data_IF_793564137696
#
_entry.id   IF_793564137696
#
_cell.length_a   1.000
_cell.length_b   1.000
_cell.length_c   1.000
_cell.angle_alpha   90.00
_cell.angle_beta   90.00
_cell.angle_gamma   90.00
#
_symmetry.space_group_name_H-M   'P 1'
#
loop_
_entity.id
_entity.type
_entity.pdbx_description
1 polymer ?
#
# COMPACT_ATOMS: atom_id res chain seq x y z
N UNK A 1 -22.88 1.40 -12.32
CA UNK A 1 -23.02 0.12 -12.12
C UNK A 1 -22.59 -0.18 -11.03
N UNK A 2 -24.01 -1.24 -10.03
CA UNK A 2 -23.47 -1.63 -9.08
C UNK A 2 -22.96 -3.37 -9.01
N UNK A 3 -22.12 -3.14 -9.88
CA UNK A 3 -21.49 -4.67 -9.51
C UNK A 3 -20.07 -4.30 -8.89
N UNK A 4 -19.14 -5.26 -8.28
CA UNK A 4 -18.52 -5.21 -7.69
C UNK A 4 -17.06 -4.61 -8.57
N UNK A 5 -16.36 -4.03 -8.13
CA UNK A 5 -15.08 -4.28 -8.84
C UNK A 5 -14.18 -5.24 -9.49
N UNK A 6 -14.39 -5.92 -8.55
CA UNK A 6 -13.55 -7.21 -8.28
C UNK A 6 -14.74 -8.58 -9.04
N UNK A 7 -13.97 -9.23 -9.89
CA UNK A 7 -14.20 -10.43 -10.26
C UNK A 7 -15.08 -10.90 -9.57
N UNK A 8 -14.30 -11.55 -8.32
CA UNK A 8 -14.75 -12.87 -7.06
C UNK A 8 -15.88 -12.19 -6.45
N UNK A 9 -16.52 -11.24 -6.52
CA UNK A 9 -17.39 -10.72 -5.56
C UNK A 9 -18.66 -10.81 -6.54
N UNK A 10 -18.61 -11.20 -7.77
CA UNK A 10 -19.32 -11.31 -9.16
C UNK A 10 -20.31 -12.81 -8.95
N UNK A 11 -21.42 -12.34 -8.59
CA UNK A 11 -21.66 -14.00 -8.26
C UNK A 11 -22.23 -14.44 -9.95
N UNK A 12 -22.00 -14.10 -10.88
CA UNK A 12 -22.22 -14.13 -12.37
C UNK A 12 -20.90 -15.42 -12.86
N UNK A 13 -20.05 -15.15 -11.96
CA UNK A 13 -18.47 -15.76 -12.38
C UNK A 13 -18.04 -16.74 -11.23
N UNK A 14 -17.12 -17.68 -12.03
CA UNK A 14 -16.74 -18.74 -10.89
C UNK A 14 -15.74 -17.90 -10.53
N UNK A 15 -15.88 -18.40 -9.57
CA UNK A 15 -14.96 -17.33 -7.78
C UNK A 15 -13.98 -18.52 -7.02
N UNK A 16 -14.31 -19.86 -6.99
CA UNK A 16 -13.98 -21.19 -6.55
C UNK A 16 -13.12 -21.11 -5.27
N UNK A 17 -12.05 -20.61 -5.22
CA UNK A 17 -10.84 -20.02 -4.57
C UNK A 17 -11.15 -19.08 -3.51
N UNK A 18 -12.05 -18.08 -4.09
CA UNK A 18 -11.81 -16.45 -3.10
C UNK A 18 -13.45 -17.09 -2.65
N UNK A 19 -13.11 -16.88 -1.07
CA UNK A 19 -14.29 -16.75 -0.50
C UNK A 19 -14.67 -18.10 0.00
N UNK A 20 -13.67 -18.70 -0.28
CA UNK A 20 -13.69 -20.34 0.17
C UNK A 20 -13.92 -20.86 1.93
N UNK A 21 -13.29 -19.64 2.48
CA UNK A 21 -12.42 -19.66 4.06
C UNK A 21 -11.48 -20.95 4.02
N UNK A 22 -10.70 -21.38 3.72
CA UNK A 22 -9.52 -22.46 3.05
C UNK A 22 -10.15 -23.61 3.26
N UNK A 23 -11.18 -24.21 2.65
CA UNK A 23 -12.02 -25.09 2.41
C UNK A 23 -11.91 -25.92 1.14
N UNK A 24 -10.79 -25.64 0.89
CA UNK A 24 -10.45 -25.92 -0.37
C UNK A 24 -8.75 -26.10 -0.57
N UNK A 25 -8.29 -26.94 -1.21
CA UNK A 25 -6.79 -26.51 -1.60
C UNK A 25 -6.45 -26.57 -3.00
N UNK A 26 -5.86 -25.70 -2.97
CA UNK A 26 -5.24 -25.14 -4.16
C UNK A 26 -4.00 -26.06 -5.09
N UNK A 27 -4.39 -26.58 -5.94
CA UNK A 27 -3.09 -27.63 -6.51
C UNK A 27 -1.91 -26.67 -7.98
N UNK A 28 -3.46 -25.84 -8.57
CA UNK A 28 -3.00 -25.43 -9.62
C UNK A 28 -3.58 -24.11 -9.73
N UNK A 29 -3.03 -22.65 -10.52
CA UNK A 29 -3.92 -22.00 -10.66
C UNK A 29 -3.40 -20.96 -12.49
N UNK A 30 -4.71 -20.92 -13.44
CA UNK A 30 -4.57 -20.89 -14.34
C UNK A 30 -4.46 -19.05 -14.56
N UNK A 31 -4.03 -18.38 -14.96
CA UNK A 31 -4.06 -16.79 -15.20
C UNK A 31 -3.19 -16.54 -16.62
N UNK A 32 -4.40 -15.38 -16.44
CA UNK A 32 -3.94 -15.09 -17.67
C UNK A 32 -3.08 -13.98 -17.97
N UNK A 33 -2.10 -13.91 -19.29
CA UNK A 33 -0.64 -12.86 -19.29
C UNK A 33 -0.95 -11.77 -20.12
N UNK A 34 -0.52 -11.08 -19.88
CA UNK A 34 -0.26 -9.80 -21.19
C UNK A 34 1.32 -9.75 -21.68
N UNK A 35 1.47 -8.95 -23.00
CA UNK A 35 2.73 -9.28 -23.37
C UNK A 35 3.73 -7.73 -22.27
N UNK A 36 5.25 -7.95 -22.31
CA UNK A 36 5.74 -7.48 -21.60
C UNK A 36 6.05 -6.35 -22.09
N UNK A 37 5.08 -4.81 -21.52
CA UNK A 37 5.91 -3.60 -22.50
C UNK A 37 7.60 -3.28 -22.60
N UNK A 38 7.72 -2.24 -23.63
CA UNK A 38 8.91 -2.35 -23.81
C UNK A 38 9.33 -1.00 -22.95
N UNK A 39 8.16 -0.16 -22.64
CA UNK A 39 8.57 1.12 -21.50
C UNK A 39 8.08 0.93 -20.62
N UNK A 40 8.07 1.36 -19.95
CA UNK A 40 7.10 1.66 -18.56
C UNK A 40 7.25 3.41 -17.74
N UNK A 41 6.59 3.53 -17.40
CA UNK A 41 6.92 5.39 -16.20
C UNK A 41 5.99 4.96 -15.06
N UNK A 42 6.54 5.38 -13.96
CA UNK A 42 5.58 5.49 -12.98
C UNK A 42 5.59 6.96 -12.57
N UNK A 43 4.46 7.74 -12.51
CA UNK A 43 3.47 8.70 -11.93
C UNK A 43 3.32 9.02 -10.75
N UNK A 44 3.86 10.06 -9.85
CA UNK A 44 3.65 9.95 -8.22
C UNK A 44 2.94 11.27 -8.25
N UNK A 45 1.63 10.96 -8.04
CA UNK A 45 0.90 12.07 -7.49
C UNK A 45 0.22 11.81 -6.57
N UNK A 46 0.06 13.52 -5.92
CA UNK A 46 -0.54 14.22 -4.60
C UNK A 46 -1.83 15.08 -4.78
N UNK A 47 -2.32 14.95 -3.77
CA UNK A 47 -3.60 15.91 -3.58
C UNK A 47 -3.96 15.74 -2.02
N UNK A 48 -4.92 16.83 -1.67
CA UNK A 48 -5.61 17.06 -0.33
C UNK A 48 -7.49 16.88 -0.51
N UNK A 49 -7.40 16.43 -1.46
CA UNK A 49 -9.03 16.38 -2.42
C UNK A 49 -9.32 14.67 -2.72
N UNK A 50 -9.63 13.56 -1.93
CA UNK A 50 -10.01 12.59 -2.70
C UNK A 50 -11.01 12.43 -3.88
N UNK A 51 -11.74 13.27 -4.45
CA UNK A 51 -12.60 13.81 -5.71
C UNK A 51 -11.89 13.85 -6.71
N UNK A 52 -10.44 14.52 -6.72
CA UNK A 52 -9.46 14.51 -7.78
C UNK A 52 -9.11 12.93 -8.19
N UNK A 53 -8.99 12.18 -7.16
CA UNK A 53 -8.70 10.69 -7.67
C UNK A 53 -9.46 10.06 -8.01
N UNK A 54 -11.03 10.36 -7.62
CA UNK A 54 -12.19 9.56 -8.41
C UNK A 54 -12.05 9.85 -9.79
N UNK A 55 -12.08 11.42 -10.14
CA UNK A 55 -12.07 11.91 -11.42
C UNK A 55 -10.77 11.32 -12.31
N UNK A 56 -9.89 11.64 -11.82
CA UNK A 56 -8.59 10.90 -12.94
C UNK A 56 -8.77 9.41 -12.64
N UNK A 57 -9.42 8.67 -11.77
CA UNK A 57 -10.03 7.10 -12.21
C UNK A 57 -10.72 7.45 -13.31
N UNK A 58 -11.36 7.99 -13.25
CA UNK A 58 -12.88 7.92 -14.64
C UNK A 58 -12.42 8.18 -15.33
N UNK A 59 -11.76 9.54 -16.05
CA UNK A 59 -11.03 9.73 -16.86
C UNK A 59 -10.07 9.21 -17.76
N UNK A 60 -9.24 7.95 -16.87
CA UNK A 60 -8.33 7.09 -17.33
C UNK A 60 -9.03 5.85 -18.03
N UNK A 61 -10.00 5.67 -17.53
CA UNK A 61 -10.44 3.95 -17.64
C UNK A 61 -11.26 4.18 -18.40
N UNK A 62 -11.90 5.95 -18.75
CA UNK A 62 -13.47 5.79 -19.65
C UNK A 62 -12.65 6.36 -21.34
N UNK A 63 -11.39 7.10 -20.98
CA UNK A 63 -10.72 7.83 -22.06
C UNK A 63 -9.93 7.87 -22.43
N UNK A 64 -8.80 6.80 -21.72
CA UNK A 64 -7.37 6.58 -22.17
C UNK A 64 -7.63 5.34 -23.01
N UNK A 65 -6.79 5.41 -24.33
CA UNK A 65 -6.04 4.37 -25.29
C UNK A 65 -5.16 3.04 -24.40
N UNK A 66 -4.64 3.63 -23.84
CA UNK A 66 -3.79 2.94 -22.76
C UNK A 66 -4.06 2.70 -21.60
N UNK A 67 -4.45 1.67 -20.77
CA UNK A 67 -4.77 1.40 -19.72
C UNK A 67 -3.53 1.61 -18.42
N UNK A 68 -3.00 2.03 -17.09
CA UNK A 68 -2.31 1.92 -16.75
C UNK A 68 -2.43 0.01 -16.04
N UNK A 69 -0.64 -0.30 -16.08
CA UNK A 69 -0.62 -1.12 -15.74
C UNK A 69 -0.55 -1.66 -14.28
N UNK A 70 -0.45 -0.74 -13.33
CA UNK A 70 -0.95 -0.30 -11.98
C UNK A 70 -1.31 0.89 -11.43
N UNK A 71 -2.13 0.67 -10.11
CA UNK A 71 -2.27 2.03 -9.67
C UNK A 71 -2.79 2.18 -8.17
N UNK A 72 -1.86 2.07 -7.35
CA UNK A 72 -1.78 2.32 -6.13
C UNK A 72 -1.82 3.33 -5.11
N UNK A 73 -2.61 3.48 -4.09
CA UNK A 73 -2.99 4.42 -3.56
C UNK A 73 -2.34 4.66 -2.20
N UNK A 74 -1.54 5.53 -1.41
CA UNK A 74 -1.94 5.53 0.10
C UNK A 74 -1.95 6.84 0.58
N UNK A 75 -2.66 6.54 1.52
CA UNK A 75 -2.81 8.17 2.34
C UNK A 75 -1.58 8.24 3.49
N UNK A 76 -0.96 9.62 4.01
CA UNK A 76 -0.10 10.27 4.45
C UNK A 76 0.24 8.97 5.48
N UNK A 77 -1.02 8.88 6.35
CA UNK A 77 -0.20 7.94 7.48
C UNK A 77 0.15 6.94 7.51
N UNK A 78 -0.54 6.10 6.45
CA UNK A 78 0.00 4.81 5.67
C UNK A 78 1.72 5.31 5.39
N UNK A 79 2.13 5.91 4.56
CA UNK A 79 3.50 6.59 4.15
C UNK A 79 4.35 6.28 5.20
N UNK A 80 3.90 7.18 6.51
CA UNK A 80 4.44 7.62 7.28
C UNK A 80 4.97 6.20 8.33
N UNK A 81 4.03 5.42 8.61
CA UNK A 81 4.17 4.59 9.09
C UNK A 81 4.77 3.18 8.04
N UNK A 82 4.54 3.12 7.40
CA UNK A 82 5.54 2.55 6.35
C UNK A 82 7.52 3.47 6.29
N UNK A 83 7.63 4.29 6.16
CA UNK A 83 8.84 5.24 6.39
C UNK A 83 9.31 4.29 7.86
N UNK A 84 8.55 4.37 8.82
CA UNK A 84 9.25 4.55 10.24
C UNK A 84 9.02 2.92 10.45
N UNK A 85 8.40 2.10 10.40
CA UNK A 85 8.16 0.84 10.70
C UNK A 85 8.18 -0.36 9.93
N UNK A 86 8.94 -0.19 8.65
CA UNK A 86 9.37 -0.74 7.97
C UNK A 86 10.71 -0.44 6.65
N UNK A 87 11.10 0.02 7.67
CA UNK A 87 12.64 0.67 6.99
C UNK A 87 13.62 -0.29 6.62
N UNK A 88 13.92 -1.55 7.58
CA UNK A 88 14.83 -1.96 7.92
C UNK A 88 14.31 -3.29 6.62
N UNK A 89 12.99 -3.64 6.50
CA UNK A 89 12.41 -4.79 5.46
C UNK A 89 12.90 -3.76 4.30
N UNK A 90 12.59 -2.75 3.82
CA UNK A 90 12.97 -1.84 2.41
C UNK A 90 14.59 -2.08 2.04
N UNK A 91 15.60 -1.40 3.32
CA UNK A 91 16.60 -1.70 3.16
C UNK A 91 17.66 -3.40 2.43
N UNK A 92 16.55 -4.23 3.44
CA UNK A 92 17.02 -5.65 3.32
C UNK A 92 16.53 -5.86 1.34
N UNK A 93 15.21 -5.83 1.43
CA UNK A 93 14.61 -5.95 -0.46
C UNK A 93 15.26 -5.08 -1.39
N UNK A 94 15.91 -3.85 -1.04
CA UNK A 94 16.23 -2.99 -1.94
C UNK A 94 17.96 -3.55 -2.33
N UNK A 95 18.72 -3.92 -1.40
CA UNK A 95 19.65 -4.84 -1.51
C UNK A 95 20.02 -5.91 -1.72
N UNK A 96 18.84 -7.11 -1.25
CA UNK A 96 19.25 -8.64 -1.04
C UNK A 96 18.29 -9.05 -2.47
N UNK A 97 17.12 -8.18 -2.45
CA UNK A 97 15.82 -8.95 -3.16
C UNK A 97 14.72 -9.72 -2.23
N UNK A 98 13.48 -9.54 -3.19
CA UNK A 98 12.83 -10.33 -2.06
C UNK A 98 13.18 -11.57 -1.43
N UNK A 99 13.75 -12.45 -2.47
CA UNK A 99 14.28 -13.62 -2.41
C UNK A 99 15.29 -14.76 -0.92
N UNK A 100 15.18 -13.33 -0.46
CA UNK A 100 16.21 -12.76 1.33
C UNK A 100 14.91 -12.95 2.33
N UNK A 101 13.85 -12.54 1.70
CA UNK A 101 12.77 -12.48 2.90
C UNK A 101 12.65 -13.99 3.88
N UNK A 102 12.39 -15.12 3.23
CA UNK A 102 12.49 -15.96 3.75
C UNK A 102 13.34 -16.60 4.90
N UNK A 103 14.81 -16.12 4.79
CA UNK A 103 15.88 -16.23 5.65
C UNK A 103 15.92 -15.35 6.68
N UNK A 104 15.44 -14.21 6.75
CA UNK A 104 15.02 -13.27 7.23
C UNK A 104 14.39 -13.42 8.73
N UNK A 105 12.75 -14.17 7.95
CA UNK A 105 11.70 -14.70 8.53
C UNK A 105 12.10 -15.13 9.61
N UNK A 106 13.22 -16.40 9.38
CA UNK A 106 13.82 -17.79 9.84
C UNK A 106 14.38 -17.05 11.33
N UNK A 107 15.20 -15.62 11.03
CA UNK A 107 16.55 -15.76 11.54
C UNK A 107 15.73 -14.99 13.04
N UNK A 108 14.55 -14.04 12.63
CA UNK A 108 13.78 -13.55 13.34
C UNK A 108 12.84 -14.17 14.18
N UNK A 109 12.63 -15.69 14.03
CA UNK A 109 11.90 -16.62 14.34
C UNK A 109 13.22 -17.42 15.46
N UNK A 110 14.34 -17.31 14.74
CA UNK A 110 15.38 -18.01 15.99
C UNK A 110 15.87 -17.04 16.99
N UNK A 111 15.79 -15.49 16.88
CA UNK A 111 16.08 -14.21 17.53
C UNK A 111 14.96 -14.92 18.76
N UNK A 112 13.14 -14.61 18.39
CA UNK A 112 12.39 -14.42 19.02
C UNK A 112 12.13 -15.76 20.00
N UNK A 113 12.39 -16.59 19.63
CA UNK A 113 13.00 -18.33 20.20
C UNK A 113 13.91 -18.02 21.08
N UNK A 114 14.91 -17.92 21.00
CA UNK A 114 16.36 -17.54 21.79
C UNK A 114 15.80 -17.11 23.01
N UNK A 115 15.05 -15.61 22.67
CA UNK A 115 14.80 -14.24 23.67
C UNK A 115 13.94 -14.94 25.01
N UNK A 116 12.79 -15.93 24.33
CA UNK A 116 11.99 -16.87 25.56
C UNK A 116 12.92 -17.35 26.56
N UNK A 117 13.84 -17.52 26.27
CA UNK A 117 14.78 -18.13 27.48
C UNK A 117 15.10 -16.85 28.63
N UNK A 118 14.70 -15.60 28.01
CA UNK A 118 15.53 -14.41 29.00
C UNK A 118 14.33 -13.63 29.45
N UNK A 119 13.37 -13.68 30.39
CA UNK A 119 12.60 -12.78 30.72
C UNK A 119 12.13 -11.60 31.00
N UNK A 120 13.07 -11.24 31.28
CA UNK A 120 13.52 -9.65 30.99
C UNK A 120 13.17 -8.87 29.48
N UNK A 121 13.58 -9.79 28.57
CA UNK A 121 13.55 -9.76 27.26
C UNK A 121 11.65 -9.50 26.70
N UNK A 122 11.52 -8.63 26.01
CA UNK A 122 10.20 -7.96 25.60
C UNK A 122 9.70 -9.22 24.78
N UNK A 123 8.36 -9.70 24.69
CA UNK A 123 7.91 -10.61 23.59
C UNK A 123 8.06 -9.86 21.91
N UNK A 124 8.57 -10.48 21.12
CA UNK A 124 8.66 -10.32 19.68
C UNK A 124 9.86 -9.47 19.54
N UNK A 125 11.26 -9.94 20.87
CA UNK A 125 12.33 -8.95 20.84
C UNK A 125 13.57 -8.67 19.35
N UNK A 126 13.10 -9.39 18.74
CA UNK A 126 13.42 -9.55 17.39
C UNK A 126 12.93 -8.23 16.44
N UNK A 127 11.73 -7.56 16.29
CA UNK A 127 11.29 -6.55 16.18
C UNK A 127 11.42 -5.49 16.69
N UNK A 128 11.77 -5.36 18.19
CA UNK A 128 12.12 -4.33 18.99
C UNK A 128 13.80 -4.08 18.23
N UNK A 129 14.41 -5.03 18.33
CA UNK A 129 16.00 -4.84 18.47
C UNK A 129 16.24 -4.32 16.29
N UNK A 130 15.33 -4.75 15.74
CA UNK A 130 15.51 -4.09 14.13
C UNK A 130 15.23 -2.27 14.36
N UNK A 131 13.68 -2.31 15.05
CA UNK A 131 13.02 -1.16 15.50
C UNK A 131 14.32 -0.31 15.51
N UNK A 132 15.10 -0.40 16.47
CA UNK A 132 16.24 0.14 17.56
C UNK A 132 17.68 0.51 16.31
N UNK A 133 17.82 -0.72 15.45
CA UNK A 133 18.77 -0.69 14.89
C UNK A 133 18.38 0.40 13.34
N UNK A 134 17.22 0.32 13.07
CA UNK A 134 16.86 1.62 11.69
C UNK A 134 16.68 2.84 12.34
N UNK A 135 16.68 2.74 13.24
CA UNK A 135 16.85 4.44 13.63
C UNK A 135 18.88 4.93 12.53
N UNK A 136 19.62 4.02 13.14
CA UNK A 136 20.89 3.90 12.35
C UNK A 136 21.12 4.35 10.98
N UNK A 137 19.82 3.50 10.21
CA UNK A 137 19.70 3.61 9.00
C UNK A 137 19.63 4.82 7.97
N UNK A 138 20.55 5.66 7.19
CA UNK A 138 19.95 6.55 6.31
C UNK A 138 18.43 6.91 5.80
N UNK A 139 18.50 7.84 5.70
CA UNK A 139 16.99 8.33 4.64
C UNK A 139 17.12 7.18 3.28
N UNK A 140 16.16 6.33 3.28
CA UNK A 140 15.65 5.31 2.29
C UNK A 140 15.13 6.41 1.55
N UNK A 141 14.27 6.98 1.36
CA UNK A 141 13.24 7.63 0.69
C UNK A 141 13.66 8.64 -0.25
N UNK A 142 13.27 9.07 -1.75
CA UNK A 142 13.59 9.75 -2.37
C UNK A 142 12.69 11.43 -1.99
N UNK A 143 14.19 12.81 -2.30
CA UNK A 143 13.75 13.87 -1.53
C UNK A 143 11.93 14.27 -2.00
N UNK A 144 11.77 14.18 -3.13
CA UNK A 144 10.64 14.44 -4.38
C UNK A 144 9.59 13.87 -3.58
N UNK A 145 9.58 12.67 -3.20
CA UNK A 145 8.10 11.69 -2.52
C UNK A 145 8.26 11.90 -1.10
N UNK A 146 8.95 12.44 -0.10
CA UNK A 146 9.24 13.26 1.33
C UNK A 146 8.47 15.04 1.14
N UNK A 147 8.54 15.49 -0.22
CA UNK A 147 8.03 16.85 -0.06
C UNK A 147 6.58 16.19 -0.90
N UNK A 148 6.18 15.55 -1.37
CA UNK A 148 5.15 15.33 -1.57
C UNK A 148 4.20 14.80 -0.42
N UNK A 149 4.64 13.94 -0.11
CA UNK A 149 3.83 13.46 1.49
C UNK A 149 3.82 14.67 2.34
N UNK A 150 4.97 15.52 2.42
CA UNK A 150 4.53 16.74 3.55
C UNK A 150 3.45 17.76 3.07
N UNK A 151 3.33 17.67 1.44
CA UNK A 151 1.93 18.66 0.86
C UNK A 151 0.83 18.30 0.73
N UNK A 152 0.74 16.59 0.57
CA UNK A 152 -0.57 16.44 0.17
C UNK A 152 -0.91 14.91 1.20
N UNK A 153 -1.93 14.59 1.40
CA UNK A 153 -2.77 13.76 2.34
C UNK A 153 -2.94 12.48 1.73
N UNK A 154 -3.23 12.16 0.09
CA UNK A 154 -3.45 11.13 -0.52
C UNK A 154 -2.75 11.35 -1.40
N UNK A 155 -1.62 9.90 -1.60
CA UNK A 155 -0.63 9.71 -2.72
C UNK A 155 -1.17 8.54 -3.57
N UNK A 156 -0.78 8.51 -4.76
CA UNK A 156 -0.90 8.02 -5.67
C UNK A 156 -0.10 7.41 -7.00
N UNK A 157 0.30 6.21 -6.91
CA UNK A 157 1.49 5.96 -7.40
C UNK A 157 0.45 4.97 -9.02
N UNK A 158 0.77 5.87 -10.03
CA UNK A 158 0.06 4.99 -11.49
C UNK A 158 1.66 4.80 -12.23
N UNK A 159 1.07 3.87 -12.80
CA UNK A 159 2.49 3.16 -13.74
C UNK A 159 1.73 2.72 -15.00
N UNK A 160 1.92 3.76 -16.14
CA UNK A 160 2.09 3.82 -17.49
C UNK A 160 2.88 3.20 -18.21
N UNK A 161 2.59 2.39 -19.54
CA UNK A 161 3.70 1.80 -20.57
C UNK A 161 3.46 2.17 -22.03
N UNK A 162 4.15 2.13 -22.56
CA UNK A 162 4.40 2.31 -23.69
C UNK A 162 3.76 3.75 -24.64
N UNK A 163 2.58 3.80 -25.56
CA UNK A 163 2.10 5.37 -25.47
C UNK A 163 1.48 5.89 -24.66
N UNK A 164 0.78 4.38 -23.60
CA UNK A 164 0.09 5.54 -22.55
C UNK A 164 1.42 5.99 -21.68
N UNK A 165 2.53 6.15 -21.41
CA UNK A 165 2.93 7.45 -20.45
C UNK A 165 2.62 8.76 -21.14
N UNK A 166 3.11 8.70 -22.44
CA UNK A 166 2.87 10.41 -23.09
C UNK A 166 1.69 11.58 -23.10
N UNK A 167 0.23 10.02 -23.08
CA UNK A 167 -1.04 10.49 -23.00
C UNK A 167 -1.20 10.86 -21.56
N UNK A 168 -0.71 10.05 -20.36
CA UNK A 168 -1.10 10.13 -18.94
C UNK A 168 -0.23 11.68 -18.67
N UNK A 169 0.92 11.77 -19.27
CA UNK A 169 1.30 13.22 -19.04
C UNK A 169 1.03 14.10 -19.48
N UNK A 170 0.29 14.58 -20.82
CA UNK A 170 -0.29 15.49 -21.13
C UNK A 170 -1.59 15.50 -20.43
N UNK A 171 -2.38 14.74 -19.97
CA UNK A 171 -3.60 14.93 -19.41
C UNK A 171 -3.28 14.94 -17.70
N UNK A 172 -2.07 14.60 -17.21
CA UNK A 172 -1.76 15.21 -15.51
C UNK A 172 -1.43 16.85 -15.86
N UNK A 173 -0.79 17.41 -17.00
CA UNK A 173 -0.21 18.29 -16.91
C UNK A 173 -1.51 19.49 -17.25
N UNK A 174 -2.56 18.84 -18.01
CA UNK A 174 -3.58 20.08 -18.18
C UNK A 174 -4.56 19.62 -16.76
N UNK A 175 -4.69 18.58 -16.12
CA UNK A 175 -5.60 18.39 -15.15
C UNK A 175 -4.76 19.32 -13.64
N UNK A 176 -4.06 19.63 -13.54
CA UNK A 176 -3.17 20.11 -12.55
C UNK A 176 -3.29 21.73 -12.40
N UNK A 177 -3.66 21.85 -13.89
CA UNK A 177 -3.54 23.65 -13.98
C UNK A 177 -4.70 24.10 -13.43
N UNK A 178 -5.83 23.28 -13.28
CA UNK A 178 -7.19 23.59 -12.93
C UNK A 178 -8.00 23.40 -11.41
N UNK A 179 -6.98 21.67 -10.88
CA UNK A 179 -7.38 21.61 -9.56
C UNK A 179 -6.12 21.03 -8.80
N UNK A 180 -6.71 21.32 -7.55
CA UNK A 180 -5.58 21.10 -6.57
C UNK A 180 -4.77 19.61 -6.66
N UNK A 181 -3.56 19.93 -6.49
CA UNK A 181 -1.97 18.49 -6.62
C UNK A 181 -1.34 18.75 -7.32
N UNK A 182 -0.84 17.91 -7.49
CA UNK A 182 0.20 18.17 -8.32
C UNK A 182 0.72 16.58 -8.53
N UNK A 183 1.75 16.10 -9.44
CA UNK A 183 2.59 15.23 -10.12
C UNK A 183 3.70 15.61 -10.53
N UNK A 184 4.60 14.39 -10.48
CA UNK A 184 5.82 13.84 -11.29
C UNK A 184 6.01 12.81 -11.41
N UNK A 185 6.88 12.72 -13.41
CA UNK A 185 7.55 11.70 -13.44
C UNK A 185 8.46 10.99 -12.83
N UNK A 186 8.38 10.23 -12.07
CA UNK A 186 9.62 9.24 -11.16
C UNK A 186 10.76 8.80 -12.56
N UNK A 187 12.14 8.83 -12.10
CA UNK A 187 13.69 8.26 -12.48
C UNK A 187 13.33 6.76 -12.32
N UNK A 188 14.02 6.55 -12.58
CA UNK A 188 13.70 4.82 -12.30
C UNK A 188 14.41 4.65 -10.82
N UNK A 189 14.88 5.36 -9.97
CA UNK A 189 15.52 4.72 -9.00
C UNK A 189 14.60 5.56 -7.58
N UNK A 190 13.73 6.51 -8.04
CA UNK A 190 12.43 6.69 -7.76
C UNK A 190 11.23 5.88 -8.09
N UNK A 191 11.27 5.30 -9.33
CA UNK A 191 10.15 4.75 -9.15
C UNK A 191 10.05 3.07 -8.55
N UNK A 192 11.50 2.63 -8.69
CA UNK A 192 11.99 1.56 -7.75
C UNK A 192 11.35 1.49 -6.06
N UNK A 193 11.95 2.64 -5.49
CA UNK A 193 11.89 3.38 -4.05
C UNK A 193 9.95 3.73 -3.86
N UNK A 194 9.49 4.19 -4.52
CA UNK A 194 8.29 4.58 -4.62
C UNK A 194 6.95 2.79 -4.56
N UNK A 195 7.36 2.04 -5.29
CA UNK A 195 6.82 0.49 -5.40
C UNK A 195 7.14 0.04 -4.37
N UNK A 196 8.14 -0.28 -3.74
CA UNK A 196 9.31 -0.67 -2.97
C UNK A 196 8.41 -0.26 -1.64
N UNK A 197 8.28 0.86 -1.23
CA UNK A 197 7.79 1.82 -0.27
C UNK A 197 6.01 1.19 -0.37
N UNK A 198 5.66 1.07 -1.08
CA UNK A 198 4.26 0.74 -0.76
C UNK A 198 4.10 -0.65 -0.72
N UNK A 199 4.82 -1.60 -1.64
CA UNK A 199 5.48 -3.18 -1.11
C UNK A 199 5.21 -3.77 0.64
N UNK A 200 6.16 -2.29 1.31
CA UNK A 200 6.51 -2.78 2.89
C UNK A 200 5.46 -2.13 3.18
N UNK A 201 4.69 -0.97 2.94
CA UNK A 201 3.59 -0.75 3.78
C UNK A 201 2.77 -1.70 4.70
N UNK A 202 2.53 -3.22 3.96
CA UNK A 202 1.79 -4.06 4.96
C UNK A 202 2.49 -4.28 5.99
N UNK A 203 3.81 -4.58 5.96
CA UNK A 203 4.60 -4.85 7.03
C UNK A 203 4.47 -3.59 8.44
N UNK A 204 4.63 -2.82 8.18
CA UNK A 204 4.36 -1.79 8.80
C UNK A 204 3.41 -1.99 10.31
N UNK A 205 2.25 -2.39 9.66
CA UNK A 205 1.00 -2.47 10.91
C UNK A 205 1.53 -3.65 11.78
N UNK A 206 2.23 -4.84 11.42
CA UNK A 206 2.49 -6.08 12.22
C UNK A 206 3.66 -5.71 13.30
N UNK A 207 4.64 -4.50 12.52
CA UNK A 207 5.62 -4.07 13.28
C UNK A 207 5.59 -3.34 14.50
N UNK A 208 4.13 -2.53 14.12
CA UNK A 208 4.26 -1.03 14.83
C UNK A 208 3.17 -2.16 16.26
N UNK A 209 2.42 -2.79 15.87
CA UNK A 209 1.40 -3.88 16.92
C UNK A 209 2.50 -4.50 17.83
N UNK A 210 3.70 -5.38 17.26
CA UNK A 210 4.98 -6.09 17.94
C UNK A 210 5.38 -5.02 18.98
N UNK A 211 5.28 -3.76 18.82
CA UNK A 211 6.30 -2.59 19.51
C UNK A 211 5.29 -2.19 21.01
N UNK A 212 3.91 -1.86 20.55
CA UNK A 212 2.99 -1.85 21.03
C UNK A 212 2.34 -2.93 22.00
N UNK A 213 3.13 -4.00 22.71
CA UNK A 213 1.76 -5.02 22.68
C UNK A 213 1.78 -4.76 24.32
N UNK A 214 2.38 -4.11 24.97
CA UNK A 214 2.16 -3.93 26.46
C UNK A 214 0.55 -3.29 26.50
N UNK A 215 0.25 -2.96 25.59
CA UNK A 215 -1.00 -2.15 25.88
C UNK A 215 -2.13 -3.64 25.57
N UNK A 216 -2.11 -4.58 25.60
CA UNK A 216 -2.92 -4.94 24.55
C UNK A 216 -4.60 -4.16 23.98
N UNK A 217 -4.16 -3.65 22.78
CA UNK A 217 -4.69 -3.05 22.34
C UNK A 217 -4.97 -4.39 21.16
N UNK A 218 -6.49 -3.76 20.38
CA UNK A 218 -7.12 -5.13 19.51
C UNK A 218 -6.44 -4.39 18.16
N UNK A 219 -6.49 -5.35 17.10
CA UNK A 219 -5.89 -5.02 16.12
C UNK A 219 -6.88 -5.85 14.89
N UNK A 220 -7.10 -5.42 13.77
CA UNK A 220 -8.04 -6.05 12.65
C UNK A 220 -7.92 -5.32 11.14
N UNK A 221 -7.46 -6.22 10.47
CA UNK A 221 -7.61 -5.97 8.75
C UNK A 221 -8.73 -6.00 8.07
N UNK A 222 -9.01 -5.19 7.28
CA UNK A 222 -10.52 -5.43 6.53
C UNK A 222 -9.71 -5.05 5.04
N UNK A 223 -10.08 -5.51 3.87
CA UNK A 223 -9.85 -5.74 2.56
C UNK A 223 -11.72 -5.73 1.87
N UNK A 224 -11.58 -4.70 1.11
CA UNK A 224 -13.04 -3.98 0.59
C UNK A 224 -13.06 -3.53 -0.63
N UNK A 225 -13.70 -4.30 -1.20
CA UNK A 225 -14.00 -3.99 -2.67
C UNK A 225 -15.44 -3.08 -2.99
N UNK A 226 -15.44 -1.97 -3.29
CA UNK A 226 -16.25 -1.08 -3.05
C UNK A 226 -16.67 -1.19 -4.60
N UNK A 227 -18.32 -0.71 -5.14
CA UNK A 227 -18.89 -0.88 -6.36
C UNK A 227 -17.93 -0.25 -7.18
N UNK A 228 -18.04 -0.52 -8.71
CA UNK A 228 -17.26 0.38 -9.62
C UNK A 228 -17.48 1.60 -10.01
N UNK A 229 -18.66 2.20 -9.51
CA UNK A 229 -19.05 3.40 -9.69
C UNK A 229 -19.15 4.33 -8.40
N UNK A 230 -18.57 3.50 -7.18
CA UNK A 230 -18.47 4.51 -5.62
C UNK A 230 -17.76 5.50 -6.14
N UNK A 231 -18.06 6.86 -5.48
CA UNK A 231 -17.65 7.89 -5.38
C UNK A 231 -16.97 8.37 -4.17
N UNK A 232 -17.31 7.78 -2.87
CA UNK A 232 -17.28 7.87 -1.66
C UNK A 232 -16.22 6.61 -1.51
N UNK A 233 -15.09 6.53 -2.04
CA UNK A 233 -13.95 5.55 -1.78
C UNK A 233 -13.16 5.85 -0.73
N UNK A 234 -12.78 7.04 0.11
CA UNK A 234 -12.26 7.17 0.90
C UNK A 234 -13.12 7.04 2.06
N UNK A 235 -12.79 6.66 3.30
CA UNK A 235 -13.77 5.97 4.39
C UNK A 235 -13.80 7.68 5.46
N UNK A 236 -14.73 7.84 6.09
CA UNK A 236 -14.54 9.10 6.95
C UNK A 236 -15.92 8.40 8.09
N UNK A 237 -14.70 8.15 8.74
CA UNK A 237 -15.61 7.06 10.34
C UNK A 237 -16.35 8.28 11.15
N UNK A 238 -17.43 8.21 11.93
CA UNK A 238 -18.12 8.99 12.58
C UNK A 238 -17.03 8.91 14.00
N UNK A 239 -16.45 10.38 14.42
CA UNK A 239 -15.71 11.03 15.53
C UNK A 239 -15.88 9.85 16.61
N UNK A 240 -16.58 9.28 17.24
CA UNK A 240 -17.11 7.99 18.30
C UNK A 240 -16.12 7.35 17.83
N UNK A 241 -16.31 6.75 16.76
CA UNK A 241 -15.36 5.70 16.29
C UNK A 241 -13.91 6.08 16.23
N UNK A 242 -14.05 6.95 15.12
CA UNK A 242 -12.24 7.69 15.09
C UNK A 242 -11.31 7.96 15.90
N UNK A 243 -12.03 8.79 17.14
CA UNK A 243 -11.54 8.79 18.61
C UNK A 243 -10.81 7.29 19.33
N UNK A 244 -11.54 6.26 18.80
CA UNK A 244 -11.01 4.99 19.24
C UNK A 244 -9.98 4.26 18.52
N UNK A 245 -9.36 4.92 17.46
CA UNK A 245 -8.90 4.13 16.92
C UNK A 245 -7.13 4.93 17.76
N UNK A 246 -6.02 3.91 17.36
CA UNK A 246 -4.64 4.51 17.40
C UNK A 246 -3.76 4.79 16.48
N UNK A 247 -4.44 3.78 15.68
CA UNK A 247 -3.49 4.04 14.45
C UNK A 247 -4.40 3.11 13.36
N UNK A 248 -4.50 4.00 11.97
CA UNK A 248 -5.30 4.06 10.78
C UNK A 248 -4.59 3.80 9.69
N UNK A 249 -4.17 2.62 9.29
CA UNK A 249 -3.40 2.63 7.57
C UNK A 249 -4.63 2.38 6.71
N UNK A 250 -4.54 3.52 5.40
CA UNK A 250 -5.47 3.23 4.23
C UNK A 250 -4.68 3.27 3.22
N UNK A 251 -4.54 2.02 2.35
CA UNK A 251 -3.96 2.02 1.27
C UNK A 251 -4.77 1.03 0.20
N UNK A 252 -4.32 1.18 -1.13
CA UNK A 252 -5.07 0.30 -2.02
C UNK A 252 -4.62 -0.10 -3.45
N UNK A 253 -5.89 -0.78 -4.06
CA UNK A 253 -5.45 -0.49 -5.71
C UNK A 253 -6.62 0.29 -5.82
N UNK A 254 -6.84 1.86 -6.19
CA UNK A 254 -7.78 2.53 -6.93
C UNK A 254 -8.80 2.41 -8.13
N UNK A 255 -7.39 1.57 -9.32
CA UNK A 255 -8.31 1.53 -10.38
C UNK A 255 -9.47 0.17 -10.34
N UNK A 256 -9.14 -0.53 -9.27
CA UNK A 256 -9.81 -1.84 -9.29
C UNK A 256 -11.28 -1.65 -8.03
N UNK A 257 -11.08 -0.57 -7.28
CA UNK A 257 -11.62 -0.39 -5.83
C UNK A 257 -11.69 -1.24 -4.75
N UNK A 258 -10.29 -1.71 -4.80
CA UNK A 258 -10.28 -2.75 -3.69
C UNK A 258 -9.01 -2.04 -2.72
N UNK A 259 -9.51 -1.69 -1.53
CA UNK A 259 -8.74 -0.73 -0.39
C UNK A 259 -8.43 -1.50 0.74
N UNK A 260 -7.24 -1.84 1.76
CA UNK A 260 -6.72 -2.12 2.49
C UNK A 260 -7.08 -1.31 3.92
N UNK A 261 -7.65 -1.68 4.58
CA UNK A 261 -7.63 -1.27 5.82
C UNK A 261 -6.92 -1.37 7.29
N UNK A 262 -6.54 -1.18 7.84
CA UNK A 262 -5.95 -1.91 8.92
C UNK A 262 -5.93 -0.57 10.34
N UNK A 263 -6.44 -0.88 11.47
CA UNK A 263 -6.46 -0.32 12.55
C UNK A 263 -6.00 -1.42 13.72
N UNK A 264 -6.24 0.14 14.58
CA UNK A 264 -5.38 -0.61 16.02
C UNK A 264 -5.99 0.57 16.93
N UNK A 265 -6.90 -0.20 17.48
CA UNK A 265 -8.00 0.81 18.44
C UNK A 265 -7.58 0.84 20.10
N UNK A 266 -7.85 1.69 20.33
CA UNK A 266 -7.09 1.94 22.02
C UNK A 266 -7.69 0.77 22.39
N UNK A 267 -7.28 0.81 24.11
CA UNK A 267 -7.69 -0.23 24.92
C UNK A 267 -8.92 1.16 25.64
N UNK A 268 -10.11 0.25 25.60
CA UNK A 268 -11.14 1.19 26.60
C UNK A 268 -10.75 0.88 27.97
#
# INVERSE_FOLDING_TARGET
SNTPARFNSDKRLLYGVSGSAGKVAVFAVRVNTYPKPNKSKVFYIGTNYPDNFTQIRKDILVNFKNLPRLGDYMHKDCYEAAKKYSKDSFIVIEKLGTKFLPTLFEIKRKVDLLSKYFKFLPNKFSDHLMQFLSKFYPNHLPKRMENFKDKYDHLWIIEMVDDGIEEAKVYFEQYFKNNEGDFFMCTENESKKAMLHRYVSAGAFGRYQSLKNKTNNESFSMDIALPRNEVNWFENLPDEIESSIELKLYYGHLFCHVMHQNYIVKKG
#
